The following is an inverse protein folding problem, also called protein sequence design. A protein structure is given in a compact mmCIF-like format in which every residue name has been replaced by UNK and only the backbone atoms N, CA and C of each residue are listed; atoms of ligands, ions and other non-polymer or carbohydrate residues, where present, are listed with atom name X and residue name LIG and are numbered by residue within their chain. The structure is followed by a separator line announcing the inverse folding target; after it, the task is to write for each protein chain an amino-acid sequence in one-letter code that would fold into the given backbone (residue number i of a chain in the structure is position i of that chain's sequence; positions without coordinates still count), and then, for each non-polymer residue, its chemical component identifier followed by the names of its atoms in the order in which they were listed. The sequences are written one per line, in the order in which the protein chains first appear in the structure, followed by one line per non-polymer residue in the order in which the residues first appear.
data_IF_120228748234
#
_entry.id   IF_120228748234
#
_cell.length_a   1.000
_cell.length_b   1.000
_cell.length_c   1.000
_cell.angle_alpha   90.00
_cell.angle_beta   90.00
_cell.angle_gamma   90.00
#
_symmetry.space_group_name_H-M   'P 1'
#
loop_
_entity.id
_entity.type
_entity.pdbx_description
1 polymer ?
#
# COMPACT_ATOMS: atom_id res chain seq x y z
N UNK A 1 43.68 -1.83 -22.27
CA UNK A 1 42.69 -1.12 -22.01
C UNK A 1 41.17 -1.63 -21.63
N UNK A 2 40.93 -1.98 -20.44
CA UNK A 2 39.82 -3.07 -20.39
C UNK A 2 38.84 -2.63 -20.33
N UNK A 3 37.66 -2.22 -21.01
CA UNK A 3 36.49 -2.02 -20.87
C UNK A 3 35.93 -2.76 -19.74
N UNK A 4 35.83 -2.54 -18.71
CA UNK A 4 35.08 -2.77 -17.44
C UNK A 4 33.47 -2.70 -18.31
N UNK A 5 32.99 -3.98 -18.48
CA UNK A 5 31.54 -4.14 -18.78
C UNK A 5 30.71 -3.35 -17.48
N UNK A 6 30.65 -2.42 -17.28
CA UNK A 6 29.35 -1.85 -16.08
C UNK A 6 28.08 -3.03 -16.87
N UNK A 7 28.35 -4.36 -16.45
CA UNK A 7 26.76 -4.48 -16.40
C UNK A 7 25.80 -3.48 -15.43
N UNK A 8 25.07 -2.90 -16.33
CA UNK A 8 23.95 -1.63 -15.73
C UNK A 8 22.64 -3.09 -15.00
N UNK A 9 23.22 -3.09 -13.65
CA UNK A 9 21.99 -3.53 -12.41
C UNK A 9 20.66 -3.72 -12.97
N UNK A 10 19.71 -4.69 -13.45
CA UNK A 10 18.51 -4.68 -13.32
C UNK A 10 17.58 -3.89 -12.22
N UNK A 11 17.06 -3.15 -12.20
CA UNK A 11 16.42 -2.19 -11.30
C UNK A 11 14.97 -2.67 -11.37
N UNK A 12 14.12 -2.18 -10.20
CA UNK A 12 12.71 -2.48 -10.25
C UNK A 12 11.99 -1.69 -9.30
N UNK A 13 11.25 -1.57 -9.76
CA UNK A 13 9.86 -0.38 -8.87
C UNK A 13 8.61 -1.26 -8.18
N UNK A 14 8.25 -0.49 -7.24
CA UNK A 14 6.94 -0.96 -6.52
C UNK A 14 5.90 -0.02 -7.14
N UNK A 15 5.12 -0.52 -7.52
CA UNK A 15 3.45 -0.21 -7.82
C UNK A 15 2.37 -0.82 -7.00
N UNK A 16 2.17 0.90 -6.03
CA UNK A 16 0.76 0.20 -5.09
C UNK A 16 0.03 1.05 -5.79
N UNK A 17 -1.31 0.32 -5.46
CA UNK A 17 -3.09 0.62 -5.93
C UNK A 17 -3.36 0.40 -4.63
N UNK A 18 -4.27 1.64 -3.85
CA UNK A 18 -5.07 1.62 -2.89
C UNK A 18 -6.15 1.26 -3.40
N UNK A 19 -7.14 0.01 -3.46
CA UNK A 19 -8.32 0.00 -3.48
C UNK A 19 -9.36 0.33 -2.60
N UNK A 20 -10.79 0.15 -3.13
CA UNK A 20 -11.81 0.52 -2.28
C UNK A 20 -11.73 -0.49 -0.97
N UNK A 21 -11.64 -2.04 -1.06
CA UNK A 21 -11.55 -3.06 -0.12
C UNK A 21 -10.28 -3.47 0.05
N UNK A 22 -9.27 -3.47 -0.55
CA UNK A 22 -7.88 -3.95 -0.72
C UNK A 22 -6.76 -3.41 -1.27
N UNK A 23 -5.45 -3.28 -1.12
CA UNK A 23 -4.29 -3.11 -1.86
C UNK A 23 -3.72 -3.71 -2.71
N UNK A 24 -3.27 -3.54 -3.83
CA UNK A 24 -2.19 -4.18 -4.59
C UNK A 24 -1.35 -3.48 -4.97
N UNK A 25 -0.18 -4.73 -4.93
CA UNK A 25 1.39 -4.44 -5.10
C UNK A 25 1.85 -5.09 -5.95
N UNK A 26 2.42 -4.62 -6.81
CA UNK A 26 3.09 -4.92 -8.17
C UNK A 26 4.38 -4.63 -8.16
N UNK A 27 5.32 -5.72 -8.52
CA UNK A 27 7.22 -5.09 -8.87
C UNK A 27 7.34 -5.68 -10.34
N UNK A 28 7.68 -4.53 -10.43
CA UNK A 28 8.36 -4.08 -12.23
C UNK A 28 9.53 -4.25 -12.11
N UNK A 29 10.21 -5.05 -13.64
CA UNK A 29 11.31 -4.37 -14.31
C UNK A 29 11.54 -3.34 -15.21
N UNK A 30 12.32 -2.32 -14.65
CA UNK A 30 12.44 -1.08 -15.25
C UNK A 30 12.98 -1.12 -16.51
N UNK A 31 13.74 -1.55 -17.04
CA UNK A 31 14.34 -2.06 -18.67
C UNK A 31 12.86 -2.24 -19.54
N UNK A 32 11.97 -3.02 -19.27
CA UNK A 32 11.54 -3.74 -20.31
C UNK A 32 9.81 -3.79 -19.84
N UNK A 33 9.38 -3.31 -18.34
CA UNK A 33 7.88 -3.32 -17.94
C UNK A 33 8.05 -5.00 -17.26
N UNK A 34 8.55 -5.53 -17.14
CA UNK A 34 8.01 -7.26 -16.83
C UNK A 34 7.89 -7.12 -15.42
N UNK A 35 6.22 -7.34 -15.73
CA UNK A 35 5.86 -8.17 -14.02
C UNK A 35 6.74 -9.18 -13.38
N UNK A 36 7.12 -8.92 -12.57
CA UNK A 36 8.20 -9.65 -11.56
C UNK A 36 7.27 -10.50 -10.21
N UNK A 37 6.77 -10.26 -9.63
CA UNK A 37 5.98 -10.31 -8.74
C UNK A 37 4.95 -9.70 -8.22
N UNK A 38 3.01 -9.87 -7.80
CA UNK A 38 2.43 -9.18 -7.47
C UNK A 38 1.79 -9.93 -6.00
N UNK A 39 1.29 -8.92 -5.42
CA UNK A 39 0.07 -9.24 -3.96
C UNK A 39 -1.10 -8.68 -4.22
N UNK A 40 -1.53 -8.95 -3.41
CA UNK A 40 -3.34 -8.48 -2.60
C UNK A 40 -3.35 -8.57 -1.43
N UNK A 41 -3.36 -7.37 -0.45
CA UNK A 41 -3.92 -7.68 0.90
C UNK A 41 -5.64 -7.12 1.12
N UNK A 42 -6.07 -7.66 1.77
CA UNK A 42 -7.81 -7.10 1.90
C UNK A 42 -7.75 -5.94 3.17
N UNK A 43 -8.51 -5.12 3.44
CA UNK A 43 -9.08 -4.20 4.65
C UNK A 43 -9.24 -4.86 5.80
N UNK A 44 -9.05 -5.82 6.68
CA UNK A 44 -9.96 -6.51 7.40
C UNK A 44 -10.47 -6.08 8.59
N UNK A 45 -10.74 -4.45 8.47
CA UNK A 45 -11.69 -3.85 9.30
C UNK A 45 -13.08 -3.82 8.36
N UNK A 46 -12.83 -2.84 7.28
CA UNK A 46 -13.78 -2.93 5.88
C UNK A 46 -14.75 -4.22 5.85
N UNK A 47 -13.93 -5.51 5.49
CA UNK A 47 -14.00 -6.53 5.05
C UNK A 47 -15.19 -7.25 6.61
N UNK A 48 -14.92 -6.46 7.85
CA UNK A 48 -16.05 -6.66 8.70
C UNK A 48 -16.85 -5.45 8.57
N UNK A 49 -17.34 -4.90 7.78
CA UNK A 49 -17.71 -3.60 8.26
C UNK A 49 -18.27 -2.62 9.16
N UNK A 50 -16.76 -2.65 10.40
CA UNK A 50 -16.81 -2.17 11.40
C UNK A 50 -17.32 -0.46 11.60
N UNK A 51 -16.83 0.24 10.32
CA UNK A 51 -17.29 1.39 9.94
C UNK A 51 -18.32 2.03 8.80
N UNK A 52 -19.25 0.74 9.21
CA UNK A 52 -20.43 0.85 8.05
C UNK A 52 -21.35 1.35 8.76
N UNK A 53 -22.64 2.01 7.95
CA UNK A 53 -23.41 2.35 8.63
C UNK A 53 -24.18 2.68 7.07
N UNK A 54 -25.06 1.80 6.79
CA UNK A 54 -26.58 1.92 5.55
C UNK A 54 -27.09 2.75 6.17
N UNK A 55 -27.90 2.56 7.07
CA UNK A 55 -28.74 3.30 7.11
C UNK A 55 -28.64 4.57 7.15
N UNK A 56 -27.47 5.07 7.70
CA UNK A 56 -26.89 6.75 7.15
C UNK A 56 -26.13 6.99 6.06
N UNK A 57 -25.64 6.08 4.84
CA UNK A 57 -25.26 5.90 3.70
C UNK A 57 -23.96 6.18 4.17
N UNK A 58 -23.20 5.84 5.17
CA UNK A 58 -21.95 5.44 5.43
C UNK A 58 -21.18 4.56 5.33
N UNK A 59 -19.70 4.93 4.55
CA UNK A 59 -19.01 3.96 4.32
C UNK A 59 -17.46 4.19 4.44
N UNK A 60 -17.32 3.85 5.57
CA UNK A 60 -15.91 4.82 5.76
C UNK A 60 -14.29 3.49 6.11
N UNK A 61 -13.65 3.44 5.96
CA UNK A 61 -12.53 3.04 5.82
C UNK A 61 -11.52 3.41 6.97
N UNK A 62 -10.90 2.58 7.69
CA UNK A 62 -9.85 3.01 8.42
C UNK A 62 -8.23 3.03 8.19
N UNK A 63 -7.64 3.77 8.72
CA UNK A 63 -6.47 4.31 8.38
C UNK A 63 -5.64 3.11 8.63
N UNK A 64 -5.63 2.61 9.90
CA UNK A 64 -4.84 1.12 9.75
C UNK A 64 -5.35 -0.25 8.50
N UNK A 65 -6.30 0.36 8.10
CA UNK A 65 -6.80 -0.99 7.22
C UNK A 65 -5.29 -0.49 5.88
N UNK A 66 -5.30 0.67 5.93
CA UNK A 66 -4.38 1.21 4.42
C UNK A 66 -2.73 0.72 5.37
N UNK A 67 -2.38 0.72 6.20
CA UNK A 67 -1.14 0.78 6.73
C UNK A 67 -0.77 -0.82 6.57
N UNK A 68 -1.49 -1.73 7.59
CA UNK A 68 -0.88 -2.59 8.10
C UNK A 68 -0.98 -3.54 6.55
N UNK A 69 -2.57 -3.57 5.66
CA UNK A 69 -2.52 -4.01 4.23
C UNK A 69 -1.48 -4.02 3.06
N UNK A 70 -0.68 -2.45 3.33
CA UNK A 70 0.45 -2.38 2.74
C UNK A 70 1.64 -2.72 2.72
N UNK A 71 1.89 -2.98 4.40
CA UNK A 71 3.27 -3.86 4.82
C UNK A 71 3.28 -5.02 4.25
N UNK A 72 1.39 -5.71 4.53
CA UNK A 72 1.28 -7.28 4.31
C UNK A 72 1.39 -7.63 2.67
N UNK A 73 1.07 -6.78 1.87
CA UNK A 73 1.07 -6.73 0.40
C UNK A 73 2.23 -6.94 -0.05
N UNK A 74 3.50 -5.74 0.52
CA UNK A 74 4.89 -5.55 0.26
C UNK A 74 5.47 -6.67 0.26
N UNK A 75 5.64 -6.96 1.35
CA UNK A 75 6.04 -7.84 2.48
C UNK A 75 5.54 -9.47 1.51
N UNK A 76 4.45 -9.89 1.09
CA UNK A 76 4.59 -11.01 0.35
C UNK A 76 4.57 -11.01 -1.74
N UNK A 77 4.74 -9.52 -2.20
CA UNK A 77 5.67 -9.57 -2.89
C UNK A 77 6.99 -9.42 -3.48
N UNK A 78 7.41 -9.14 -2.02
CA UNK A 78 9.29 -8.77 -1.83
C UNK A 78 9.45 -10.43 -1.98
N UNK A 79 8.72 -11.36 -1.10
CA UNK A 79 9.00 -12.69 -0.65
C UNK A 79 8.34 -13.53 -1.95
N UNK A 80 8.07 -13.09 -3.12
CA UNK A 80 7.44 -13.97 -4.12
C UNK A 80 8.60 -13.74 -5.57
N UNK A 81 9.55 -12.26 -5.03
CA UNK A 81 10.48 -11.81 -6.02
C UNK A 81 11.71 -12.41 -6.00
N UNK A 82 12.01 -12.66 -4.61
CA UNK A 82 13.33 -13.02 -4.29
C UNK A 82 13.92 -11.65 -3.90
N UNK A 83 15.40 -12.37 -2.78
CA UNK A 83 16.34 -11.61 -2.59
C UNK A 83 16.88 -10.75 -3.86
N UNK A 84 17.66 -11.20 -4.63
CA UNK A 84 18.01 -10.32 -5.79
C UNK A 84 17.08 -9.58 -6.56
N UNK A 85 15.97 -9.68 -6.56
CA UNK A 85 14.96 -8.75 -6.89
C UNK A 85 14.82 -7.46 -5.65
N UNK A 86 14.77 -7.89 -4.81
CA UNK A 86 14.02 -7.04 -3.58
C UNK A 86 15.05 -5.39 -3.30
N UNK A 87 16.49 -6.49 -3.15
CA UNK A 87 17.84 -6.00 -2.88
C UNK A 87 17.89 -4.65 -4.04
N UNK A 88 17.51 -4.79 -5.50
CA UNK A 88 17.36 -3.89 -6.46
C UNK A 88 16.42 -2.98 -6.64
N UNK A 89 15.40 -2.84 -5.43
CA UNK A 89 14.21 -1.78 -5.70
C UNK A 89 14.63 -0.53 -5.49
N UNK A 90 14.15 0.21 -6.45
CA UNK A 90 14.96 1.68 -6.41
C UNK A 90 13.61 2.71 -6.16
N UNK A 91 12.55 2.30 -6.02
CA UNK A 91 11.44 3.33 -6.09
C UNK A 91 10.18 2.66 -6.25
N UNK A 92 9.19 3.46 -5.08
CA UNK A 92 7.80 2.98 -5.17
C UNK A 92 7.10 4.12 -5.21
N UNK A 93 5.58 3.59 -6.00
CA UNK A 93 4.70 4.90 -6.09
C UNK A 93 3.38 4.69 -6.02
N UNK A 94 2.08 5.74 -5.80
CA UNK A 94 0.90 4.89 -5.07
C UNK A 94 -0.12 5.58 -6.13
N UNK A 95 -0.81 4.57 -6.12
CA UNK A 95 -2.24 5.46 -6.76
C UNK A 95 -3.32 5.26 -5.95
N UNK A 96 -4.46 5.72 -5.34
CA UNK A 96 -5.80 5.96 -4.47
C UNK A 96 -6.79 5.79 -4.82
N UNK A 97 -8.09 5.39 -4.47
CA UNK A 97 -9.56 5.72 -4.29
C UNK A 97 -9.81 7.61 -4.37
N UNK A 98 -10.10 8.17 -5.58
CA UNK A 98 -10.19 9.51 -5.10
C UNK A 98 -11.91 9.74 -4.27
N UNK A 99 -11.07 10.86 -3.32
CA UNK A 99 -12.39 11.25 -2.71
C UNK A 99 -12.87 10.52 -1.27
N UNK A 100 -11.38 9.83 -0.97
CA UNK A 100 -11.26 9.50 0.44
C UNK A 100 -10.54 10.17 1.23
N UNK A 101 -11.16 11.54 2.19
CA UNK A 101 -10.30 12.41 2.96
C UNK A 101 -10.05 11.73 4.38
N UNK A 102 -9.00 12.04 4.69
CA UNK A 102 -8.94 11.88 6.38
C UNK A 102 -8.47 12.79 7.23
N UNK A 103 -8.99 12.43 8.02
CA UNK A 103 -8.94 14.36 9.50
C UNK A 103 -7.95 13.63 10.25
N UNK A 104 -6.60 14.73 10.25
CA UNK A 104 -5.16 14.55 10.84
C UNK A 104 -5.71 15.94 12.00
N UNK A 105 -4.68 15.19 12.98
CA UNK A 105 -4.21 16.10 13.60
C UNK A 105 -3.02 17.48 13.46
N UNK A 106 -2.32 17.93 13.80
CA UNK A 106 -1.43 19.03 13.10
C UNK A 106 -0.03 18.25 12.68
N UNK A 107 -0.10 17.14 13.20
CA UNK A 107 1.15 16.10 13.54
C UNK A 107 1.59 15.09 11.71
N UNK A 108 0.23 15.25 10.92
CA UNK A 108 -0.77 14.28 10.57
C UNK A 108 -0.97 13.26 10.71
N UNK A 109 -1.32 13.37 11.46
CA UNK A 109 -1.65 11.53 12.37
C UNK A 109 -3.53 11.73 12.23
N UNK A 110 -3.81 10.40 11.41
CA UNK A 110 -5.05 10.20 11.80
C UNK A 110 -5.75 10.30 12.62
N UNK A 111 -7.08 11.13 13.12
CA UNK A 111 -7.69 11.82 14.52
C UNK A 111 -8.28 10.03 15.00
N UNK A 112 -8.72 9.14 13.87
CA UNK A 112 -9.29 7.66 14.07
C UNK A 112 -7.91 7.16 15.04
N UNK A 113 -6.86 7.36 14.65
CA UNK A 113 -5.88 6.48 15.52
C UNK A 113 -5.15 7.23 17.01
N UNK A 114 -6.09 8.43 17.56
CA UNK A 114 -6.03 9.09 18.30
C UNK A 114 -6.48 8.53 19.98
N UNK A 115 -6.05 7.68 20.74
CA UNK A 115 -6.89 7.34 21.77
C UNK A 115 -8.22 7.94 22.66
N UNK A 116 -7.75 9.83 22.30
CA UNK A 116 -9.03 10.30 22.54
C UNK A 116 -10.27 10.25 21.51
N UNK A 117 -10.08 10.12 20.43
CA UNK A 117 -11.15 9.32 19.17
C UNK A 117 -11.69 8.68 18.95
N UNK A 118 -10.54 7.60 19.90
CA UNK A 118 -11.12 6.11 18.92
C UNK A 118 -13.11 5.74 19.35
N UNK A 119 -13.57 6.49 20.08
CA UNK A 119 -14.75 6.04 20.18
C UNK A 119 -15.78 6.58 19.56
N UNK A 120 -15.32 7.75 18.99
CA UNK A 120 -15.84 8.71 17.80
C UNK A 120 -16.15 8.28 16.40
N UNK A 121 -17.14 8.36 16.24
CA UNK A 121 -17.76 7.56 14.78
C UNK A 121 -17.23 8.69 13.76
N UNK A 122 -17.06 9.62 13.79
CA UNK A 122 -17.02 10.66 13.27
C UNK A 122 -15.40 11.06 12.39
N UNK A 123 -14.38 10.65 13.64
CA UNK A 123 -13.06 10.70 13.61
C UNK A 123 -12.55 9.75 12.58
#
# INVERSE_FOLDING_TARGET
MLRRDMQTQTKYVIGVDFGSDSVRCLIVGTADGAEIASAVAAYPRWKKRLYCDPSLNRYRQHPLDYIESLEQCVREALEKCGKEVADNICGISFDTTASTPALTDERGVPLALLPEYAENPDA
#
